data_IF_321952923039
#
_entry.id   IF_321952923039
#
_cell.length_a   1.000
_cell.length_b   1.000
_cell.length_c   1.000
_cell.angle_alpha   90.00
_cell.angle_beta   90.00
_cell.angle_gamma   90.00
#
_symmetry.space_group_name_H-M   'P 1'
#
loop_
_entity.id
_entity.type
_entity.pdbx_description
1 polymer ?
#
# COMPACT_ATOMS: atom_id res chain seq x y z
N UNK A 1 -0.53 -23.49 3.68
CA UNK A 1 -0.69 -22.52 2.66
C UNK A 1 -1.32 -21.16 3.12
N UNK A 2 -1.31 -20.22 2.47
CA UNK A 2 -2.02 -19.25 2.75
C UNK A 2 -3.27 -18.76 1.33
N UNK A 3 -4.07 -18.55 2.27
CA UNK A 3 -5.47 -18.39 1.67
C UNK A 3 -5.70 -16.93 1.50
N UNK A 4 -5.40 -16.40 2.06
CA UNK A 4 -5.42 -14.55 1.90
C UNK A 4 -4.21 -13.83 1.77
N UNK A 5 -3.93 -13.03 0.64
CA UNK A 5 -2.56 -11.96 0.79
C UNK A 5 -3.49 -10.64 1.01
N UNK A 6 -3.00 -10.13 2.16
CA UNK A 6 -3.19 -8.37 2.21
C UNK A 6 -2.44 -7.67 1.88
N UNK A 7 -2.53 -6.66 1.32
CA UNK A 7 -1.66 -5.71 1.09
C UNK A 7 -2.41 -3.77 1.17
N UNK A 8 -1.40 -2.73 1.18
CA UNK A 8 -1.76 -1.44 1.01
C UNK A 8 -2.34 -1.49 -0.59
N UNK A 9 -2.71 -0.01 -0.63
CA UNK A 9 -3.73 0.21 -1.86
C UNK A 9 -2.32 0.63 -3.15
N UNK A 10 -1.13 0.96 -2.62
CA UNK A 10 -0.37 1.10 -3.31
C UNK A 10 1.05 1.58 -2.64
N UNK A 11 2.20 1.19 -3.39
CA UNK A 11 3.29 1.92 -2.94
C UNK A 11 3.65 3.40 -3.51
N UNK A 12 3.96 4.15 -2.18
CA UNK A 12 4.45 5.85 -2.48
C UNK A 12 5.32 5.95 -3.23
N UNK A 13 6.69 5.38 -3.58
CA UNK A 13 7.58 5.62 -4.92
C UNK A 13 7.38 5.97 -5.85
N UNK A 14 6.09 5.05 -6.37
CA UNK A 14 5.47 5.17 -8.24
C UNK A 14 4.25 5.75 -8.12
N UNK A 15 3.61 5.55 -7.35
CA UNK A 15 2.11 5.81 -6.93
C UNK A 15 0.93 4.95 -8.18
N UNK A 16 1.61 3.86 -8.20
CA UNK A 16 0.67 3.36 -9.88
C UNK A 16 -0.13 2.33 -9.39
N UNK A 17 0.10 2.07 -7.92
CA UNK A 17 -0.98 1.16 -7.73
C UNK A 17 -0.58 -0.50 -8.23
N UNK A 18 0.67 -1.19 -8.48
CA UNK A 18 1.03 -1.78 -9.48
C UNK A 18 1.51 -3.38 -8.29
N UNK A 19 1.79 -2.78 -7.10
CA UNK A 19 1.94 -4.14 -6.27
C UNK A 19 1.52 -5.37 -5.95
N UNK A 20 0.60 -4.18 -5.49
CA UNK A 20 -0.50 -5.82 -5.51
C UNK A 20 -0.88 -6.89 -6.76
N UNK A 21 -1.37 -6.05 -7.30
CA UNK A 21 -1.89 -7.01 -9.01
C UNK A 21 -0.74 -7.36 -8.94
N UNK A 22 0.78 -7.10 -9.38
CA UNK A 22 1.95 -7.46 -9.91
C UNK A 22 2.00 -9.20 -8.79
N UNK A 23 2.00 -9.06 -7.83
CA UNK A 23 2.01 -10.21 -6.57
C UNK A 23 1.03 -11.10 -7.19
N UNK A 24 -0.31 -10.70 -7.45
CA UNK A 24 -0.98 -11.69 -7.60
C UNK A 24 -1.43 -12.46 -9.36
N UNK A 25 -0.39 -11.78 -9.91
CA UNK A 25 -0.19 -12.07 -11.04
C UNK A 25 1.02 -13.10 -11.51
N UNK A 26 2.04 -12.89 -10.38
CA UNK A 26 3.21 -13.71 -10.45
C UNK A 26 2.88 -15.06 -9.48
N UNK A 27 1.35 -14.87 -8.62
CA UNK A 27 1.55 -16.01 -7.56
C UNK A 27 0.14 -17.03 -8.67
N UNK A 28 -0.28 -16.41 -9.67
CA UNK A 28 -1.54 -17.13 -10.56
C UNK A 28 -2.98 -16.76 -9.54
N UNK A 29 -2.90 -15.73 -8.83
CA UNK A 29 -3.66 -15.54 -7.43
C UNK A 29 -5.18 -15.02 -8.16
N UNK A 30 -6.34 -15.20 -8.16
CA UNK A 30 -7.24 -13.80 -7.77
C UNK A 30 -6.74 -12.27 -7.40
N UNK A 31 -7.37 -11.32 -7.50
CA UNK A 31 -7.11 -10.31 -7.19
C UNK A 31 -8.46 -9.64 -6.75
N UNK A 32 -8.23 -8.55 -5.63
CA UNK A 32 -9.49 -7.79 -5.26
C UNK A 32 -8.86 -6.44 -4.89
N UNK A 33 -9.25 -5.35 -5.67
CA UNK A 33 -8.02 -4.21 -5.18
C UNK A 33 -9.71 -3.09 -4.69
N UNK A 34 -8.59 -2.14 -3.87
CA UNK A 34 -9.67 -1.00 -3.39
C UNK A 34 -10.57 -1.96 -2.16
N UNK A 35 -10.33 -2.79 -1.25
CA UNK A 35 -11.27 -3.32 -0.76
C UNK A 35 -11.67 -2.52 0.50
N UNK A 36 -12.33 -2.67 1.08
CA UNK A 36 -12.91 -1.23 1.97
C UNK A 36 -13.56 -2.67 3.04
N UNK A 37 -13.91 -3.44 3.15
CA UNK A 37 -14.45 -4.58 3.97
C UNK A 37 -14.52 -5.51 3.64
N UNK A 38 -14.14 -6.71 4.47
CA UNK A 38 -14.18 -8.16 4.16
C UNK A 38 -15.82 -8.68 4.83
N UNK A 39 -16.76 -9.00 4.07
CA UNK A 39 -18.27 -9.19 4.67
C UNK A 39 -18.10 -10.93 5.02
N UNK A 40 -17.73 -11.41 4.28
CA UNK A 40 -18.02 -12.89 4.72
C UNK A 40 -16.51 -13.51 4.05
N UNK A 41 -16.51 -14.88 4.72
CA UNK A 41 -15.24 -16.23 3.96
C UNK A 41 -15.96 -17.20 4.83
N UNK A 42 -16.16 -17.93 3.55
CA UNK A 42 -17.20 -19.00 3.72
C UNK A 42 -16.72 -20.12 2.45
N UNK A 43 -16.69 -21.14 2.21
CA UNK A 43 -16.98 -22.16 1.30
C UNK A 43 -15.93 -22.19 0.49
N UNK A 44 -14.91 -21.62 0.81
CA UNK A 44 -13.58 -21.62 -0.25
C UNK A 44 -13.71 -20.26 -0.93
N UNK A 45 -14.68 -19.23 -0.50
CA UNK A 45 -15.09 -17.80 -1.22
C UNK A 45 -14.68 -16.67 0.01
N UNK A 46 -14.38 -15.22 -0.62
CA UNK A 46 -14.71 -14.37 -0.05
C UNK A 46 -15.37 -13.38 -0.48
N UNK A 47 -16.32 -12.93 0.24
CA UNK A 47 -17.23 -11.63 -0.53
C UNK A 47 -16.71 -10.75 -0.10
N UNK A 48 -16.27 -8.98 -0.71
CA UNK A 48 -15.41 -8.18 -0.77
C UNK A 48 -16.27 -7.16 -0.66
N UNK A 49 -16.47 -5.98 -0.02
CA UNK A 49 -16.78 -4.88 -0.58
C UNK A 49 -15.73 -3.87 -0.90
N UNK A 50 -15.76 -3.07 -2.42
CA UNK A 50 -14.50 -2.70 -2.41
C UNK A 50 -15.47 -1.20 -3.36
N UNK A 51 -14.45 -0.41 -3.33
CA UNK A 51 -14.55 1.26 -3.93
C UNK A 51 -14.20 0.81 -5.44
N UNK A 52 -14.86 2.03 -6.59
CA UNK A 52 -14.80 1.79 -8.11
C UNK A 52 -15.15 3.16 -8.26
N UNK A 53 -14.29 3.37 -9.56
CA UNK A 53 -15.29 5.00 -9.89
C UNK A 53 -16.63 5.19 -9.78
N UNK A 54 -16.88 6.34 -8.83
CA UNK A 54 -18.74 6.93 -8.88
C UNK A 54 -19.18 5.84 -8.11
N UNK A 55 -18.55 4.81 -7.42
CA UNK A 55 -19.33 3.93 -6.06
C UNK A 55 -18.70 2.72 -5.15
N UNK A 56 -19.31 1.86 -5.07
CA UNK A 56 -18.99 0.69 -3.96
C UNK A 56 -19.61 -0.44 -4.59
N UNK A 57 -18.81 -1.41 -4.90
CA UNK A 57 -19.65 -2.67 -5.55
C UNK A 57 -19.41 -4.12 -4.50
N UNK A 58 -20.35 -4.79 -4.49
CA UNK A 58 -19.73 -6.18 -3.88
C UNK A 58 -19.33 -7.13 -4.22
N UNK A 59 -17.85 -8.14 -4.39
CA UNK A 59 -17.96 -8.98 -5.38
C UNK A 59 -17.86 -10.37 -4.38
N UNK A 60 -17.83 -11.46 -4.94
CA UNK A 60 -17.48 -12.75 -4.36
C UNK A 60 -16.20 -13.31 -5.41
N UNK A 61 -15.30 -13.81 -4.36
CA UNK A 61 -13.95 -14.40 -5.28
C UNK A 61 -13.38 -15.45 -4.44
N UNK A 62 -12.79 -16.18 -5.37
CA UNK A 62 -12.50 -17.64 -4.50
C UNK A 62 -11.65 -17.48 -4.07
N UNK A 63 -10.92 -18.30 -3.07
CA UNK A 63 -9.53 -18.13 -2.26
C UNK A 63 -8.86 -19.31 -2.93
N UNK A 64 -7.18 -19.19 -3.04
CA UNK A 64 -6.40 -18.14 -2.71
C UNK A 64 -6.79 -16.92 -3.24
N UNK A 65 -6.57 -15.84 -2.59
CA UNK A 65 -6.49 -14.48 -3.03
C UNK A 65 -6.17 -13.17 -2.58
N UNK A 66 -5.37 -12.35 -3.40
CA UNK A 66 -5.09 -11.09 -3.39
C UNK A 66 -5.72 -10.16 -2.85
N UNK A 67 -5.76 -9.13 -1.88
CA UNK A 67 -6.46 -7.74 -1.55
C UNK A 67 -5.31 -6.62 -1.14
N UNK A 68 -6.23 -5.75 -2.36
CA UNK A 68 -5.36 -4.28 -1.51
C UNK A 68 -6.34 -3.78 -0.99
N UNK A 69 -6.00 -2.91 0.15
CA UNK A 69 -6.94 -2.57 1.13
C UNK A 69 -7.09 -0.81 0.59
N UNK A 70 -8.10 -0.27 0.59
CA UNK A 70 -8.42 1.20 0.42
C UNK A 70 -7.87 2.04 1.44
N UNK A 71 -7.86 2.96 1.63
CA UNK A 71 -7.62 3.75 2.82
C UNK A 71 -9.38 4.13 3.37
N UNK A 72 -10.37 4.08 2.86
CA UNK A 72 -11.42 4.55 3.33
C UNK A 72 -11.83 3.01 4.36
N UNK A 73 -11.38 1.59 4.31
CA UNK A 73 -11.44 0.51 4.96
C UNK A 73 -11.27 1.14 6.63
N UNK A 74 -12.20 0.60 7.70
CA UNK A 74 -12.06 0.96 8.83
C UNK A 74 -11.11 0.88 9.13
N UNK A 75 -10.80 1.56 10.51
CA UNK A 75 -9.45 2.31 10.89
C UNK A 75 -8.34 0.77 11.75
N UNK A 76 -7.56 0.67 11.64
CA UNK A 76 -6.71 -0.46 12.46
C UNK A 76 -7.10 -0.34 14.07
N UNK A 77 -7.24 -1.27 14.50
CA UNK A 77 -7.19 -1.49 16.44
C UNK A 77 -6.01 -0.68 16.78
N UNK A 78 -5.42 -0.45 18.05
CA UNK A 78 -4.52 0.60 18.37
C UNK A 78 -3.42 -1.03 18.51
N UNK A 79 -2.38 -0.38 18.30
CA UNK A 79 -0.95 -1.70 18.49
C UNK A 79 -0.81 -1.88 20.00
N UNK A 80 -0.97 -3.41 20.35
CA UNK A 80 -0.55 -4.10 21.61
C UNK A 80 0.53 -3.47 22.25
N UNK A 81 0.47 -2.47 23.39
CA UNK A 81 1.96 -1.36 23.76
C UNK A 81 2.74 -3.03 24.48
N UNK A 82 2.16 -3.79 25.01
CA UNK A 82 3.54 -5.20 25.60
C UNK A 82 4.45 -5.69 24.08
N UNK A 83 3.57 -5.80 22.89
CA UNK A 83 4.38 -6.40 21.68
C UNK A 83 5.06 -5.44 21.31
N UNK A 84 4.85 -3.75 21.25
CA UNK A 84 5.81 -3.05 21.03
C UNK A 84 6.91 -2.65 21.58
N UNK A 85 6.52 -2.86 23.19
CA UNK A 85 7.94 -2.91 24.00
C UNK A 85 8.75 -3.85 24.34
N UNK A 86 8.01 -5.02 23.88
CA UNK A 86 8.77 -6.25 23.28
C UNK A 86 10.26 -6.34 22.10
N UNK A 87 9.23 -5.77 21.32
CA UNK A 87 10.58 -5.70 20.03
C UNK A 87 10.96 -4.37 20.07
N UNK A 88 10.75 -3.32 20.60
CA UNK A 88 11.63 -1.80 20.70
C UNK A 88 12.77 -1.26 19.77
N UNK A 89 13.42 -2.97 20.42
CA UNK A 89 14.93 -2.61 19.70
C UNK A 89 15.21 -3.93 18.55
N UNK A 90 14.37 -3.99 18.09
CA UNK A 90 14.27 -5.08 16.98
C UNK A 90 14.72 -4.66 15.80
N UNK A 91 16.13 -4.76 15.39
CA UNK A 91 17.03 -4.19 14.28
C UNK A 91 17.90 -5.16 13.57
N UNK A 92 17.98 -5.16 12.19
CA UNK A 92 19.15 -5.93 11.09
C UNK A 92 20.46 -5.42 11.64
N UNK A 93 21.05 -6.71 11.28
CA UNK A 93 22.76 -6.66 11.76
C UNK A 93 23.56 -5.59 11.11
N UNK A 94 22.94 -4.83 10.10
CA UNK A 94 23.78 -4.15 9.38
C UNK A 94 23.41 -2.36 10.09
N UNK A 95 22.23 -2.31 10.42
CA UNK A 95 21.93 -1.19 11.36
C UNK A 95 22.89 -0.62 12.30
N UNK A 96 23.28 -1.83 13.43
CA UNK A 96 24.19 -1.90 14.53
C UNK A 96 24.93 -1.28 14.96
N UNK A 97 25.16 -0.07 15.38
CA UNK A 97 26.85 0.46 16.03
C UNK A 97 27.27 -0.31 16.52
N UNK A 98 26.84 -1.15 17.27
CA UNK A 98 27.88 -2.14 18.43
C UNK A 98 28.39 -1.32 19.94
N UNK A 99 27.92 -0.20 19.96
CA UNK A 99 28.13 0.99 21.21
C UNK A 99 26.45 1.19 22.00
N UNK A 100 25.56 0.88 21.49
CA UNK A 100 23.89 1.05 22.01
C UNK A 100 24.43 0.40 23.27
N UNK A 101 23.62 1.03 24.35
CA UNK A 101 23.52 0.45 25.62
C UNK A 101 22.56 -1.09 25.98
N UNK A 102 22.03 -1.41 25.16
CA UNK A 102 21.42 -2.77 24.71
C UNK A 102 21.51 -3.67 23.80
N UNK A 103 23.45 -3.53 23.50
CA UNK A 103 23.73 -4.86 22.82
C UNK A 103 23.77 -6.06 22.81
N UNK A 104 23.91 -6.13 24.53
CA UNK A 104 23.80 -7.62 24.76
C UNK A 104 22.38 -8.12 24.61
N UNK A 105 20.96 -7.64 24.27
CA UNK A 105 20.08 -7.72 24.05
C UNK A 105 19.82 -8.86 23.01
N UNK A 106 20.59 -8.77 21.45
CA UNK A 106 20.55 -9.09 20.82
C UNK A 106 20.72 -10.83 20.79
N UNK A 107 21.59 -11.15 21.83
CA UNK A 107 21.96 -12.44 22.25
C UNK A 107 21.55 -13.00 22.91
N UNK A 108 20.61 -12.44 24.18
CA UNK A 108 19.47 -12.53 25.30
C UNK A 108 18.42 -12.99 24.68
N UNK A 109 17.66 -12.24 23.67
CA UNK A 109 16.69 -12.26 22.85
C UNK A 109 16.62 -12.12 21.38
N UNK A 110 17.02 -13.50 20.68
CA UNK A 110 17.49 -13.67 19.33
C UNK A 110 16.10 -12.68 18.46
N UNK A 111 14.82 -13.16 18.91
CA UNK A 111 14.17 -12.27 17.88
C UNK A 111 14.08 -11.12 17.70
N UNK A 112 14.88 -10.37 18.39
CA UNK A 112 14.97 -8.70 17.95
C UNK A 112 15.94 -8.76 16.64
N UNK A 113 16.13 -9.65 16.55
CA UNK A 113 17.47 -9.83 15.10
C UNK A 113 16.28 -9.83 13.97
N UNK A 114 15.95 -8.54 13.38
CA UNK A 114 15.65 -8.59 11.82
C UNK A 114 16.67 -9.53 11.03
N UNK A 115 15.77 -10.37 10.04
CA UNK A 115 16.73 -10.81 8.86
C UNK A 115 16.49 -9.95 8.02
N UNK A 116 17.57 -9.99 7.09
CA UNK A 116 17.87 -9.02 5.82
C UNK A 116 18.43 -10.01 4.56
N UNK A 117 17.97 -9.73 3.55
CA UNK A 117 18.25 -10.31 2.64
C UNK A 117 18.87 -9.57 1.63
N UNK A 118 19.62 -9.69 0.75
CA UNK A 118 20.41 -8.85 -0.49
C UNK A 118 19.51 -10.26 -1.64
N UNK A 119 20.28 -9.44 -2.78
CA UNK A 119 19.66 -10.32 -4.01
C UNK A 119 19.93 -11.69 -3.91
N UNK A 120 21.43 -11.97 -3.82
CA UNK A 120 22.27 -13.22 -3.36
C UNK A 120 21.54 -13.79 -2.55
N UNK A 121 20.77 -13.59 -1.40
CA UNK A 121 20.13 -14.38 -0.35
C UNK A 121 18.75 -15.34 -1.22
N UNK A 122 18.54 -14.43 -2.40
CA UNK A 122 17.15 -15.06 -2.99
C UNK A 122 17.05 -15.15 -4.45
N UNK A 123 18.91 -16.06 -4.64
CA UNK A 123 18.74 -16.34 -5.77
C UNK A 123 18.67 -15.39 -6.79
N UNK A 124 18.50 -14.24 -6.75
CA UNK A 124 18.48 -13.27 -7.76
C UNK A 124 19.01 -12.57 -8.47
N UNK A 125 19.05 -12.34 -9.71
CA UNK A 125 19.84 -12.15 -11.08
C UNK A 125 20.43 -10.45 -10.94
N UNK A 126 21.46 -9.61 -10.21
CA UNK A 126 22.09 -8.37 -10.08
C UNK A 126 21.85 -7.70 -11.39
N UNK A 127 21.66 -8.36 -12.61
CA UNK A 127 21.86 -7.73 -13.83
C UNK A 127 20.25 -7.32 -13.95
N UNK A 128 19.32 -8.00 -13.60
CA UNK A 128 17.90 -7.64 -13.66
C UNK A 128 17.74 -6.58 -12.40
N UNK A 129 18.21 -6.26 -11.75
CA UNK A 129 17.76 -5.24 -10.54
C UNK A 129 17.93 -4.04 -10.94
N UNK A 130 17.54 -2.53 -10.23
CA UNK A 130 17.75 -1.60 -10.84
C UNK A 130 17.71 -0.42 -11.55
N UNK A 131 17.84 0.44 -11.80
CA UNK A 131 17.98 0.80 -12.68
C UNK A 131 18.31 0.63 -14.21
N UNK A 132 19.72 -0.14 -13.82
CA UNK A 132 19.79 -1.45 -15.33
C UNK A 132 19.39 -2.52 -15.82
N UNK A 133 18.72 -2.83 -14.46
CA UNK A 133 17.80 -3.81 -14.89
C UNK A 133 16.12 -3.49 -15.42
N UNK A 134 15.79 -2.42 -15.00
CA UNK A 134 14.56 -2.04 -15.28
C UNK A 134 13.95 -2.09 -17.00
N UNK A 135 12.63 -3.08 -17.45
CA UNK A 135 12.65 -2.78 -18.90
C UNK A 135 11.92 -1.65 -18.99
N UNK A 136 11.43 -0.49 -18.24
CA UNK A 136 11.09 0.51 -18.41
C UNK A 136 11.71 1.41 -17.57
N UNK A 137 11.96 2.49 -18.49
CA UNK A 137 12.53 3.97 -17.59
C UNK A 137 11.70 5.52 -18.26
N UNK A 138 11.98 5.86 -16.64
CA UNK A 138 11.38 7.18 -17.01
C UNK A 138 11.72 8.47 -17.91
N UNK A 139 10.82 8.43 -18.99
CA UNK A 139 11.61 9.26 -19.81
C UNK A 139 11.59 10.94 -19.44
N UNK A 140 10.72 11.34 -18.81
CA UNK A 140 10.43 12.07 -18.13
C UNK A 140 9.76 12.81 -16.73
N UNK A 141 9.83 13.43 -15.97
CA UNK A 141 8.64 13.85 -14.92
C UNK A 141 8.47 15.86 -15.08
N UNK A 142 7.32 15.84 -15.39
CA UNK A 142 6.62 17.49 -14.98
C UNK A 142 5.83 17.07 -14.30
N UNK A 143 6.33 18.53 -13.11
CA UNK A 143 5.85 18.94 -12.21
C UNK A 143 4.60 20.26 -12.95
N UNK A 144 3.45 19.29 -12.21
CA UNK A 144 2.28 19.89 -12.25
C UNK A 144 2.19 21.35 -11.23
N UNK A 145 2.66 22.40 -11.08
CA UNK A 145 1.80 23.49 -10.20
C UNK A 145 0.52 23.96 -10.20
N UNK A 146 -0.01 23.35 -9.43
CA UNK A 146 -1.38 24.39 -9.93
C UNK A 146 -1.65 25.50 -9.23
N UNK A 147 -1.34 27.07 -10.06
CA UNK A 147 -1.71 28.10 -9.87
C UNK A 147 -2.53 28.28 -9.69
N UNK A 148 -3.20 28.86 -8.12
CA UNK A 148 -4.72 29.81 -8.34
C UNK A 148 -5.12 30.50 -9.37
N UNK A 149 -6.22 29.74 -9.42
CA UNK A 149 -6.65 30.99 -10.30
C UNK A 149 -7.49 32.65 -9.72
N UNK A 150 -7.03 33.23 -10.44
CA UNK A 150 -7.93 34.59 -9.57
C UNK A 150 -9.32 34.32 -8.91
N UNK A 151 -9.73 34.85 -7.69
CA UNK A 151 -10.94 34.74 -6.93
C UNK A 151 -11.75 35.39 -7.86
N UNK A 152 -13.06 34.43 -8.08
CA UNK A 152 -14.25 35.47 -9.04
C UNK A 152 -14.93 35.79 -7.38
N UNK A 153 -15.67 36.90 -6.91
CA UNK A 153 -16.16 37.88 -5.86
C UNK A 153 -17.83 37.36 -7.12
N UNK A 154 -18.83 36.51 -6.53
CA UNK A 154 -20.33 36.60 -6.69
C UNK A 154 -20.60 37.23 -5.58
N UNK A 155 -22.10 38.12 -6.19
CA UNK A 155 -22.88 38.89 -5.92
C UNK A 155 -24.04 38.04 -4.86
N UNK A 156 -24.09 36.82 -5.29
CA UNK A 156 -25.20 35.64 -5.11
C UNK A 156 -26.69 36.01 -6.11
N UNK A 157 -26.37 37.09 -6.67
CA UNK A 157 -27.66 37.13 -8.13
C UNK A 157 -27.62 35.63 -8.52
N UNK A 158 -28.95 35.29 -8.92
CA UNK A 158 -29.30 34.14 -10.10
C UNK A 158 -28.41 33.70 -10.71
N UNK A 159 -27.95 35.25 -11.48
CA UNK A 159 -26.94 35.30 -13.01
C UNK A 159 -25.80 34.70 -12.59
N UNK A 160 -25.10 35.53 -11.30
CA UNK A 160 -23.86 34.57 -11.00
C UNK A 160 -24.16 33.25 -10.24
N UNK A 161 -24.96 32.77 -9.64
CA UNK A 161 -25.52 31.67 -9.78
C UNK A 161 -25.30 30.47 -10.63
N UNK A 162 -26.01 31.00 -11.65
CA UNK A 162 -26.14 30.27 -13.06
C UNK A 162 -24.78 30.44 -13.72
N UNK A 163 -23.95 31.04 -13.63
CA UNK A 163 -22.74 31.20 -14.32
C UNK A 163 -21.77 30.36 -13.70
N UNK A 164 -22.18 30.61 -12.17
CA UNK A 164 -20.71 29.20 -11.04
C UNK A 164 -21.21 27.76 -11.36
N UNK A 165 -22.57 27.58 -11.43
CA UNK A 165 -22.97 26.10 -12.29
C UNK A 165 -22.47 25.89 -13.60
N UNK A 166 -22.18 26.53 -14.27
CA UNK A 166 -22.14 26.28 -15.87
C UNK A 166 -20.66 26.40 -15.78
N UNK A 167 -19.68 27.02 -14.90
CA UNK A 167 -17.93 26.81 -14.53
C UNK A 167 -17.95 25.70 -14.56
N UNK A 168 -18.43 25.19 -13.44
CA UNK A 168 -18.71 23.45 -12.88
C UNK A 168 -18.71 22.37 -13.25
N UNK A 169 -19.90 22.52 -13.98
CA UNK A 169 -20.38 21.15 -14.94
C UNK A 169 -19.01 21.25 -16.44
#
# INVERSE_FOLDING_TARGET
>A
DVDIVIGGRQAIDGDTAQVGPQVAQKLGLNQVTYAEEILKVENGKATIRRLIDGGVETVEAPLPLVITVNGSAAPCRPCNVKLVMKYKYATCPMERKGDEPWAKLYEERPYLTLNQWSVADVDGDPAQCGLSGSPTKVKAVKNIVFQAKESKTLTGSDEDIDSLVKELL
#
